data_IF_588239955975
#
_entry.id   IF_588239955975
#
_cell.length_a   1.000
_cell.length_b   1.000
_cell.length_c   1.000
_cell.angle_alpha   90.00
_cell.angle_beta   90.00
_cell.angle_gamma   90.00
#
_symmetry.space_group_name_H-M   'P 1'
#
loop_
_entity.id
_entity.type
_entity.pdbx_description
1 polymer ?
#
# COMPACT_ATOMS: atom_id res chain seq x y z
N UNK A 1 -44.77 31.41 65.02
CA UNK A 1 -45.89 31.43 63.92
C UNK A 1 -44.68 30.92 62.65
N UNK A 2 -44.45 30.47 62.72
CA UNK A 2 -43.81 28.76 61.55
C UNK A 2 -43.65 27.72 61.51
N UNK A 3 -44.51 26.84 62.04
CA UNK A 3 -44.72 25.47 62.45
C UNK A 3 -46.39 25.04 62.05
N UNK A 4 -47.41 25.55 61.82
CA UNK A 4 -48.37 25.14 61.47
C UNK A 4 -48.85 25.21 59.98
N UNK A 5 -47.82 25.64 59.13
CA UNK A 5 -48.21 25.44 57.56
C UNK A 5 -47.59 24.09 57.29
N UNK A 6 -46.74 23.19 57.87
CA UNK A 6 -46.35 22.36 56.88
C UNK A 6 -47.14 20.53 57.08
N UNK A 7 -47.97 20.96 57.81
CA UNK A 7 -49.04 20.07 58.25
C UNK A 7 -50.09 19.66 57.71
N UNK A 8 -50.70 20.65 56.60
CA UNK A 8 -51.64 20.41 55.79
C UNK A 8 -51.23 20.14 54.12
N UNK A 9 -50.17 20.04 53.63
CA UNK A 9 -49.56 19.34 52.59
C UNK A 9 -49.28 17.92 52.45
N UNK A 10 -49.23 17.31 53.62
CA UNK A 10 -48.69 15.75 53.76
C UNK A 10 -50.38 15.02 53.66
N UNK A 11 -51.47 15.61 54.19
CA UNK A 11 -52.87 14.90 54.00
C UNK A 11 -53.10 14.76 52.44
N UNK A 12 -52.68 15.82 51.66
CA UNK A 12 -53.27 15.81 50.45
C UNK A 12 -53.06 15.03 49.29
N UNK A 13 -51.62 14.54 49.82
CA UNK A 13 -51.00 13.34 48.81
C UNK A 13 -51.32 12.04 49.00
N UNK A 14 -51.71 11.54 50.28
CA UNK A 14 -51.95 10.27 50.17
C UNK A 14 -53.84 9.63 50.06
N UNK A 15 -54.77 10.65 49.22
CA UNK A 15 -55.81 10.15 48.68
C UNK A 15 -55.65 9.94 46.87
N UNK A 16 -54.79 10.21 46.53
CA UNK A 16 -54.82 9.88 45.07
C UNK A 16 -54.03 8.40 44.53
N UNK A 17 -53.75 7.59 45.74
CA UNK A 17 -53.00 6.64 45.69
C UNK A 17 -53.67 4.86 45.43
N UNK A 18 -55.74 5.32 45.32
CA UNK A 18 -56.59 4.32 45.28
C UNK A 18 -57.51 4.08 44.13
N UNK A 19 -56.88 4.82 42.73
CA UNK A 19 -57.64 4.25 41.80
C UNK A 19 -57.05 4.14 40.03
N UNK A 20 -56.96 3.31 39.93
CA UNK A 20 -56.58 2.73 38.85
C UNK A 20 -55.14 1.36 38.79
N UNK A 21 -56.22 0.62 39.35
CA UNK A 21 -55.67 -0.73 38.89
C UNK A 21 -56.60 -0.77 37.56
N UNK A 22 -55.75 -0.94 36.35
CA UNK A 22 -56.10 -2.07 35.05
C UNK A 22 -54.86 -1.86 34.18
N UNK A 23 -54.60 -2.64 33.88
CA UNK A 23 -53.94 -3.01 32.39
C UNK A 23 -51.95 -2.20 31.94
N UNK A 24 -51.48 -2.97 33.00
CA UNK A 24 -50.17 -3.16 32.45
C UNK A 24 -50.05 -3.65 30.71
N UNK A 25 -50.54 -3.28 29.95
CA UNK A 25 -49.98 -4.09 28.47
C UNK A 25 -48.60 -3.57 28.45
N UNK A 26 -48.33 -5.18 28.72
CA UNK A 26 -46.41 -5.56 28.43
C UNK A 26 -46.77 -5.41 26.80
N UNK A 27 -46.05 -3.86 26.29
CA UNK A 27 -45.96 -3.79 25.45
C UNK A 27 -44.04 -4.07 25.35
N UNK A 28 -44.03 -5.20 25.35
CA UNK A 28 -42.46 -5.70 24.88
C UNK A 28 -41.98 -5.05 23.33
N UNK A 29 -42.40 -3.84 23.23
CA UNK A 29 -41.71 -3.62 22.26
C UNK A 29 -40.22 -3.76 22.03
N UNK A 30 -40.24 -5.28 21.43
CA UNK A 30 -38.49 -5.40 21.14
C UNK A 30 -38.01 -4.72 20.16
N UNK A 31 -37.31 -3.93 20.87
CA UNK A 31 -36.68 -2.95 19.73
C UNK A 31 -35.83 -3.93 18.80
N UNK A 32 -36.08 -3.99 17.73
CA UNK A 32 -35.86 -4.44 16.27
C UNK A 32 -34.57 -3.77 16.18
N UNK A 33 -33.38 -4.01 17.10
CA UNK A 33 -32.41 -3.40 16.34
C UNK A 33 -31.97 -3.76 15.29
N UNK A 34 -32.47 -3.16 14.30
CA UNK A 34 -31.83 -2.84 12.67
C UNK A 34 -30.23 -3.50 12.91
N UNK A 35 -30.38 -4.65 12.19
CA UNK A 35 -28.71 -5.77 12.52
C UNK A 35 -27.83 -4.98 11.99
N UNK A 36 -26.81 -4.87 13.08
CA UNK A 36 -25.54 -3.79 12.17
C UNK A 36 -24.64 -3.96 11.44
N UNK A 37 -24.92 -3.78 10.24
CA UNK A 37 -23.76 -3.85 8.89
C UNK A 37 -22.16 -4.40 9.36
N UNK A 38 -22.15 -5.63 9.71
CA UNK A 38 -20.49 -5.81 10.33
C UNK A 38 -19.78 -5.20 9.11
N UNK A 39 -18.72 -4.67 10.10
CA UNK A 39 -17.18 -4.08 8.78
C UNK A 39 -15.87 -5.27 8.88
N UNK A 40 -15.05 -4.85 7.65
CA UNK A 40 -14.15 -5.43 7.74
C UNK A 40 -12.85 -4.14 7.57
N UNK A 41 -11.44 -3.91 8.91
CA UNK A 41 -11.08 -3.49 8.44
C UNK A 41 -9.92 -3.88 7.98
N UNK A 42 -9.24 -2.93 6.46
CA UNK A 42 -8.20 -3.45 5.93
C UNK A 42 -7.21 -2.26 6.49
N UNK A 43 -6.13 -2.70 7.02
CA UNK A 43 -4.74 -1.38 6.84
C UNK A 43 -4.12 -1.67 5.66
N UNK A 44 -3.43 -0.82 5.22
CA UNK A 44 -2.94 -0.30 4.17
C UNK A 44 -1.51 0.65 4.11
N UNK A 45 -0.77 0.96 3.05
CA UNK A 45 0.26 1.72 2.74
C UNK A 45 -0.68 3.34 2.27
N UNK A 46 -0.22 4.05 2.08
CA UNK A 46 -1.08 5.87 1.92
C UNK A 46 -1.18 5.44 0.47
N UNK A 47 -0.64 4.98 -0.87
CA UNK A 47 -0.78 4.42 -1.76
C UNK A 47 -1.93 4.07 -2.66
N UNK A 48 -2.42 2.73 -1.28
CA UNK A 48 -3.90 1.94 -1.76
C UNK A 48 -4.83 3.05 -2.09
N UNK A 49 -5.33 2.21 -3.05
CA UNK A 49 -6.54 2.69 -3.41
C UNK A 49 -7.46 1.68 -3.86
N UNK A 50 -8.79 2.22 -4.30
CA UNK A 50 -9.71 0.95 -4.79
C UNK A 50 -11.09 1.65 -5.01
N UNK A 51 -12.08 1.65 -6.53
CA UNK A 51 -12.91 2.46 -6.79
C UNK A 51 -13.89 2.36 -5.69
N UNK A 52 -14.67 3.48 -5.60
CA UNK A 52 -16.50 3.14 -5.16
C UNK A 52 -16.88 2.32 -6.01
N UNK A 53 -17.03 1.86 -7.17
CA UNK A 53 -17.41 1.01 -7.59
C UNK A 53 -17.29 -0.79 -7.19
N UNK A 54 -15.88 -1.18 -7.15
CA UNK A 54 -15.61 -1.88 -5.72
C UNK A 54 -15.93 -2.27 -4.62
N UNK A 55 -15.97 -1.22 -3.82
CA UNK A 55 -16.07 -1.26 -2.66
C UNK A 55 -17.84 -1.53 -2.56
N UNK A 56 -18.87 -0.95 -3.24
CA UNK A 56 -20.48 -0.68 -3.48
C UNK A 56 -19.97 -2.46 -3.45
N UNK A 57 -19.45 -2.95 -5.01
CA UNK A 57 -19.72 -4.34 -5.02
C UNK A 57 -19.23 -5.61 -3.99
N UNK A 58 -18.00 -5.34 -3.04
CA UNK A 58 -18.23 -5.81 -2.43
C UNK A 58 -18.95 -5.77 -1.35
N UNK A 59 -19.40 -4.27 -0.99
CA UNK A 59 -20.58 -4.48 0.52
C UNK A 59 -22.08 -5.36 -0.05
N UNK A 60 -22.53 -4.98 -1.33
CA UNK A 60 -23.14 -6.27 -1.87
C UNK A 60 -23.19 -7.61 -2.15
N UNK A 61 -21.74 -7.96 -2.18
CA UNK A 61 -21.53 -9.83 -2.49
C UNK A 61 -21.40 -9.99 -0.93
N UNK A 62 -20.93 -9.21 0.03
CA UNK A 62 -20.13 -10.12 1.39
C UNK A 62 -21.25 -9.36 2.08
N UNK A 63 -21.83 -8.91 2.09
CA UNK A 63 -23.03 -8.02 3.12
C UNK A 63 -22.06 -7.27 4.62
N UNK A 64 -20.99 -6.96 4.21
CA UNK A 64 -20.37 -5.85 5.61
C UNK A 64 -19.55 -4.65 4.63
N UNK A 65 -19.74 -3.59 5.95
CA UNK A 65 -18.66 -2.59 5.03
C UNK A 65 -17.14 -2.78 5.20
N UNK A 66 -16.59 -2.08 4.02
CA UNK A 66 -14.80 -2.19 4.32
C UNK A 66 -14.65 -0.97 4.50
N UNK A 67 -13.61 -0.90 5.45
CA UNK A 67 -13.13 0.04 6.04
C UNK A 67 -11.36 -0.48 5.49
N UNK A 68 -11.23 1.06 5.36
CA UNK A 68 -9.38 1.09 4.67
C UNK A 68 -8.82 2.22 5.71
N UNK A 69 -7.91 1.30 6.71
CA UNK A 69 -6.91 2.07 7.52
C UNK A 69 -5.75 2.34 6.90
N UNK A 70 -5.27 3.72 6.12
CA UNK A 70 -4.08 4.57 6.25
C UNK A 70 -2.96 4.47 7.20
N UNK A 71 -1.96 3.53 6.87
CA UNK A 71 -1.20 3.65 7.87
C UNK A 71 0.23 4.38 7.73
N UNK A 72 0.97 4.57 6.62
CA UNK A 72 2.01 5.43 6.61
C UNK A 72 2.37 5.06 4.99
N UNK A 73 3.67 4.43 4.68
CA UNK A 73 4.18 4.30 3.38
C UNK A 73 4.57 2.23 4.19
N UNK A 74 4.54 1.66 3.43
CA UNK A 74 4.61 0.00 3.28
C UNK A 74 4.95 -0.30 4.79
N UNK A 75 6.49 0.16 4.55
CA UNK A 75 7.34 -0.75 5.80
C UNK A 75 6.93 0.21 7.34
N UNK A 76 6.72 1.29 7.26
CA UNK A 76 6.16 2.65 8.64
C UNK A 76 4.46 1.57 8.81
N UNK A 77 3.45 1.26 7.88
CA UNK A 77 2.33 0.59 8.07
C UNK A 77 2.48 -1.36 8.54
N UNK A 78 4.09 -1.78 8.10
CA UNK A 78 4.20 -3.35 8.84
C UNK A 78 4.71 -2.85 10.03
N UNK A 79 5.38 -1.77 10.26
CA UNK A 79 6.11 -1.82 11.93
C UNK A 79 5.14 -1.44 12.74
N UNK A 80 3.91 -0.60 12.29
CA UNK A 80 2.26 -0.53 13.12
C UNK A 80 1.95 -1.44 13.57
N UNK A 81 1.67 -2.41 12.43
CA UNK A 81 0.81 -4.07 12.56
C UNK A 81 1.55 -4.86 13.80
N UNK A 82 3.13 -4.59 13.38
CA UNK A 82 4.08 -5.55 14.61
C UNK A 82 4.08 -5.09 15.89
N UNK A 83 3.91 -3.80 16.36
CA UNK A 83 3.82 -3.64 17.69
C UNK A 83 2.30 -3.26 18.14
N UNK A 84 1.65 -3.64 17.32
CA UNK A 84 0.00 -4.17 17.63
C UNK A 84 -0.58 -5.23 17.85
N UNK A 85 0.38 -5.77 17.50
CA UNK A 85 -0.06 -7.49 17.38
C UNK A 85 -0.80 -8.39 18.44
N UNK A 86 -0.82 -7.66 19.43
CA UNK A 86 -0.93 -8.43 21.05
C UNK A 86 -3.13 -7.65 20.44
N UNK A 87 -3.19 -6.71 19.66
CA UNK A 87 -4.68 -5.74 19.88
C UNK A 87 -4.00 -5.25 18.57
N UNK A 88 -4.46 -6.68 17.22
CA UNK A 88 -4.50 -5.73 15.88
C UNK A 88 -5.74 -4.81 15.57
N UNK A 89 -5.16 -3.68 14.71
CA UNK A 89 -5.53 -2.63 14.42
C UNK A 89 -6.91 -2.85 13.19
N UNK A 90 -6.72 -3.81 12.51
CA UNK A 90 -7.49 -4.21 11.39
C UNK A 90 -7.49 -5.60 11.45
N UNK A 91 -8.13 -6.20 10.68
CA UNK A 91 -8.65 -7.52 10.26
C UNK A 91 -7.84 -8.33 9.18
N UNK A 92 -7.29 -7.11 8.53
CA UNK A 92 -6.45 -7.66 7.04
C UNK A 92 -5.11 -6.93 6.95
N UNK A 93 -3.96 -7.09 6.21
CA UNK A 93 -3.00 -6.14 5.79
C UNK A 93 -3.19 -6.44 4.75
N UNK A 94 -2.92 -5.53 4.03
CA UNK A 94 -2.42 -5.64 2.35
C UNK A 94 -1.59 -4.01 2.21
N UNK A 95 -0.43 -4.84 1.60
CA UNK A 95 0.58 -3.86 0.73
C UNK A 95 1.92 -4.50 1.71
N UNK A 96 2.41 -5.44 2.06
CA UNK A 96 3.83 -6.31 2.62
C UNK A 96 4.06 -6.65 1.12
N UNK A 97 5.15 -6.07 0.88
CA UNK A 97 6.01 -6.57 -0.32
C UNK A 97 7.13 -7.44 -0.04
N UNK A 98 7.79 -7.95 -1.27
CA UNK A 98 9.09 -8.93 -1.34
C UNK A 98 9.86 -8.50 -0.38
N UNK A 99 10.24 -7.26 -0.21
CA UNK A 99 11.37 -6.68 0.57
C UNK A 99 11.55 -6.74 1.43
N UNK A 100 9.97 -6.29 2.11
CA UNK A 100 9.60 -6.72 4.16
C UNK A 100 9.45 -8.31 4.60
N UNK A 101 8.57 -9.07 3.21
CA UNK A 101 8.41 -10.45 3.72
C UNK A 101 8.53 -11.23 4.60
N UNK A 102 9.96 -11.81 4.59
CA UNK A 102 10.69 -12.60 5.80
C UNK A 102 10.49 -11.62 6.66
N UNK A 103 10.30 -10.30 7.10
CA UNK A 103 10.41 -10.01 8.59
C UNK A 103 8.89 -9.89 8.84
N UNK A 104 8.32 -9.41 7.81
CA UNK A 104 6.16 -9.77 8.11
C UNK A 104 6.20 -11.35 8.04
N UNK A 105 6.46 -12.01 7.94
CA UNK A 105 6.46 -13.39 8.13
C UNK A 105 7.25 -14.51 9.74
N UNK A 106 8.28 -13.54 9.63
CA UNK A 106 9.16 -13.84 10.93
C UNK A 106 8.26 -12.97 12.24
N UNK A 107 7.75 -12.10 12.34
CA UNK A 107 7.25 -11.38 13.39
C UNK A 107 5.87 -12.23 13.69
N UNK A 108 5.12 -13.64 13.07
CA UNK A 108 3.96 -14.24 13.09
C UNK A 108 2.86 -13.62 13.85
N UNK A 109 2.60 -12.78 12.90
CA UNK A 109 1.40 -11.83 12.89
C UNK A 109 0.39 -11.74 11.76
N UNK A 110 0.95 -13.25 11.00
CA UNK A 110 -0.51 -13.98 9.88
C UNK A 110 -1.07 -15.01 10.23
N UNK A 111 -2.47 -15.57 9.62
CA UNK A 111 -3.17 -16.52 9.81
C UNK A 111 -3.09 -17.29 8.12
N UNK A 112 -2.89 -18.38 8.35
CA UNK A 112 -2.66 -19.36 6.92
C UNK A 112 -3.79 -19.00 6.52
N UNK A 113 -4.14 -18.22 5.46
CA UNK A 113 -5.18 -19.01 4.45
C UNK A 113 -5.05 -18.98 2.84
N UNK A 114 -5.38 -19.71 1.99
CA UNK A 114 -5.77 -20.13 0.91
C UNK A 114 -6.91 -19.58 0.21
N UNK A 115 -7.05 -18.55 -0.41
CA UNK A 115 -8.15 -17.95 -1.07
C UNK A 115 -8.25 -19.33 -2.40
N UNK A 116 -9.61 -18.99 -2.59
CA UNK A 116 -10.29 -19.48 -3.27
C UNK A 116 -9.67 -19.45 -4.59
N UNK A 117 -9.49 -18.13 -5.34
CA UNK A 117 -8.49 -17.61 -6.55
C UNK A 117 -7.28 -17.76 -6.56
N UNK A 118 -6.38 -18.33 -5.52
CA UNK A 118 -5.25 -18.95 -5.73
C UNK A 118 -4.26 -19.24 -6.67
N UNK A 119 -5.16 -19.97 -7.35
CA UNK A 119 -4.94 -20.69 -8.80
C UNK A 119 -4.64 -19.99 -9.79
N UNK A 120 -5.46 -18.50 -10.15
CA UNK A 120 -5.13 -17.92 -10.95
C UNK A 120 -3.97 -16.70 -10.87
N UNK A 121 -3.54 -16.86 -9.64
CA UNK A 121 -2.15 -16.16 -9.31
C UNK A 121 -1.04 -17.15 -10.32
N UNK A 122 -0.12 -16.31 -10.22
CA UNK A 122 0.88 -16.67 -11.38
C UNK A 122 1.53 -17.52 -10.42
N UNK A 123 1.96 -18.62 -10.35
CA UNK A 123 3.15 -19.59 -9.42
C UNK A 123 4.34 -18.45 -9.06
N UNK A 124 5.26 -18.12 -9.68
CA UNK A 124 6.15 -17.12 -9.43
C UNK A 124 6.10 -16.28 -8.61
N UNK A 125 5.05 -15.43 -8.48
CA UNK A 125 4.76 -14.31 -7.87
C UNK A 125 4.23 -15.19 -5.88
N UNK A 126 4.15 -16.65 -6.25
CA UNK A 126 3.36 -17.23 -4.15
C UNK A 126 5.11 -17.39 -3.77
N UNK A 127 5.46 -16.31 -2.96
CA UNK A 127 6.94 -16.72 -2.10
C UNK A 127 6.49 -17.07 -0.95
N UNK A 128 5.48 -17.42 -0.27
CA UNK A 128 5.06 -17.59 1.17
C UNK A 128 4.51 -19.61 0.44
N UNK A 129 4.82 -20.54 1.07
CA UNK A 129 4.05 -21.44 0.31
C UNK A 129 3.34 -21.99 1.79
N UNK A 130 2.89 -21.76 2.50
CA UNK A 130 2.16 -21.53 3.54
C UNK A 130 0.92 -20.48 3.92
N UNK A 131 1.08 -19.52 2.25
CA UNK A 131 -0.16 -18.90 2.22
C UNK A 131 -0.11 -17.61 3.42
N UNK A 132 0.26 -17.30 4.53
CA UNK A 132 -0.20 -16.43 5.44
C UNK A 132 0.15 -15.23 4.85
N UNK A 133 0.97 -14.76 3.53
CA UNK A 133 0.99 -13.79 3.17
C UNK A 133 0.53 -14.37 1.67
N UNK A 134 -0.56 -13.53 0.80
CA UNK A 134 -0.71 -14.24 -0.55
C UNK A 134 -0.43 -12.60 -1.70
N UNK A 135 0.18 -13.41 -2.55
CA UNK A 135 0.73 -12.10 -3.98
C UNK A 135 -1.01 -11.35 -4.29
N UNK A 136 -1.22 -10.70 -4.26
CA UNK A 136 -2.16 -9.53 -3.99
C UNK A 136 -1.76 -8.69 -5.98
N UNK A 137 -0.65 -7.82 -6.09
CA UNK A 137 0.04 -7.10 -7.47
C UNK A 137 0.88 -7.13 -7.39
N UNK A 138 1.81 -6.34 -8.63
CA UNK A 138 3.34 -6.33 -8.66
C UNK A 138 3.52 -5.53 -9.49
N UNK A 139 4.57 -4.87 -9.75
CA UNK A 139 5.13 -3.97 -9.87
C UNK A 139 6.85 -3.65 -10.43
N UNK A 140 7.14 -3.04 -11.08
CA UNK A 140 8.88 -3.35 -11.53
C UNK A 140 9.56 -1.70 -10.80
N UNK A 141 10.10 -1.39 -9.82
CA UNK A 141 10.53 -0.09 -9.17
C UNK A 141 11.68 0.32 -10.36
N UNK A 142 11.54 1.27 -10.78
CA UNK A 142 12.60 1.87 -11.53
C UNK A 142 13.28 3.12 -11.93
N UNK A 143 13.62 3.61 -12.39
CA UNK A 143 13.87 5.04 -12.97
C UNK A 143 12.54 5.77 -13.69
N UNK A 144 12.42 6.59 -13.00
CA UNK A 144 11.46 7.14 -13.99
C UNK A 144 11.59 8.74 -14.20
N UNK A 145 11.60 9.44 -15.64
CA UNK A 145 12.40 10.44 -16.08
C UNK A 145 10.97 11.45 -16.85
N UNK A 146 11.45 12.77 -16.72
CA UNK A 146 10.49 13.69 -17.80
C UNK A 146 11.24 13.96 -18.72
N UNK A 147 10.32 13.62 -19.75
CA UNK A 147 10.72 13.57 -21.43
C UNK A 147 11.18 15.31 -21.46
N UNK A 148 9.93 16.14 -21.21
CA UNK A 148 9.72 17.28 -21.52
C UNK A 148 10.75 18.20 -20.87
N UNK A 149 11.62 17.68 -19.68
CA UNK A 149 12.27 18.78 -18.84
C UNK A 149 13.88 18.17 -19.87
N UNK A 150 13.94 16.82 -19.79
CA UNK A 150 15.11 16.66 -20.81
C UNK A 150 14.98 16.96 -22.08
N UNK A 151 13.83 17.41 -22.69
CA UNK A 151 14.03 17.97 -23.84
C UNK A 151 14.84 19.53 -23.91
N UNK A 152 13.74 20.06 -23.29
CA UNK A 152 14.00 21.59 -23.19
C UNK A 152 15.28 22.12 -22.43
N UNK A 153 15.82 21.26 -21.66
CA UNK A 153 17.25 21.38 -21.28
C UNK A 153 18.23 21.11 -22.13
N UNK A 154 17.89 20.58 -23.23
CA UNK A 154 18.83 19.96 -24.48
C UNK A 154 20.07 19.10 -23.86
N UNK A 155 19.20 17.82 -22.58
CA UNK A 155 20.07 16.84 -22.04
C UNK A 155 19.60 15.56 -22.53
N UNK A 156 20.52 14.34 -22.99
CA UNK A 156 19.94 13.20 -22.31
C UNK A 156 19.50 12.58 -21.30
N UNK A 157 18.46 11.95 -21.01
CA UNK A 157 18.11 11.07 -19.66
C UNK A 157 18.78 10.25 -19.74
N UNK A 158 18.98 9.55 -18.23
CA UNK A 158 19.51 7.86 -18.18
C UNK A 158 19.56 6.76 -18.70
N UNK A 159 19.87 6.13 -19.11
CA UNK A 159 20.18 4.69 -19.85
C UNK A 159 20.24 3.56 -18.61
N UNK A 160 20.90 4.03 -17.50
CA UNK A 160 21.48 3.00 -16.78
C UNK A 160 21.41 3.58 -15.79
N UNK A 161 22.03 2.74 -14.56
CA UNK A 161 21.76 3.35 -12.73
C UNK A 161 23.32 4.20 -12.60
N UNK A 162 24.38 4.00 -13.44
CA UNK A 162 25.76 4.61 -13.08
C UNK A 162 25.67 6.11 -13.98
N UNK A 163 24.55 6.77 -14.72
CA UNK A 163 24.48 7.84 -15.02
C UNK A 163 24.29 8.78 -14.22
N UNK A 164 23.34 8.25 -12.97
CA UNK A 164 22.82 8.96 -11.69
C UNK A 164 24.17 9.61 -10.99
N UNK A 165 25.40 9.34 -11.26
CA UNK A 165 26.37 9.71 -10.48
C UNK A 165 27.69 10.54 -11.41
N UNK A 166 27.27 10.59 -13.01
CA UNK A 166 27.68 11.71 -13.29
C UNK A 166 27.43 13.04 -13.01
N UNK A 167 28.39 14.08 -13.46
CA UNK A 167 28.33 15.51 -12.93
C UNK A 167 26.79 15.80 -13.62
N UNK A 168 26.54 15.54 -15.17
CA UNK A 168 25.54 15.89 -15.56
C UNK A 168 24.33 16.07 -15.41
N UNK A 169 23.91 14.62 -14.30
CA UNK A 169 22.48 14.31 -13.00
C UNK A 169 23.17 14.57 -11.90
N UNK A 170 23.73 15.92 -11.68
CA UNK A 170 23.97 16.73 -10.64
C UNK A 170 22.65 17.41 -10.24
N UNK A 171 22.03 16.97 -8.97
CA UNK A 171 21.13 17.53 -8.46
C UNK A 171 19.45 16.91 -9.11
N UNK A 172 19.54 16.47 -10.10
CA UNK A 172 18.18 15.74 -10.82
C UNK A 172 17.47 14.51 -10.08
N UNK A 173 18.05 14.02 -9.17
CA UNK A 173 17.18 12.67 -9.16
C UNK A 173 16.73 12.69 -7.60
N UNK A 174 15.33 12.12 -7.10
CA UNK A 174 15.03 11.59 -6.04
C UNK A 174 14.40 10.44 -5.86
N UNK A 175 14.61 10.43 -4.25
CA UNK A 175 15.04 8.65 -4.48
C UNK A 175 13.93 8.43 -2.64
N UNK A 176 13.39 7.61 -2.12
CA UNK A 176 13.27 7.13 -0.92
C UNK A 176 14.10 6.45 -0.25
N UNK A 177 13.43 6.88 1.08
CA UNK A 177 14.22 5.75 2.04
C UNK A 177 13.82 4.71 2.12
N UNK A 178 14.85 3.59 2.22
CA UNK A 178 14.65 2.18 2.04
C UNK A 178 14.25 1.77 3.04
N UNK A 179 14.16 2.50 4.26
CA UNK A 179 13.94 1.77 6.22
C UNK A 179 12.08 2.03 5.92
N UNK A 180 11.71 2.93 5.30
CA UNK A 180 10.54 3.57 5.75
C UNK A 180 9.43 3.29 4.06
N UNK A 181 10.08 3.09 3.30
CA UNK A 181 9.49 2.85 1.47
C UNK A 181 9.58 1.70 0.76
N UNK A 182 8.68 1.00 0.33
CA UNK A 182 8.75 -0.54 -0.64
C UNK A 182 9.87 0.06 -1.75
N UNK A 183 9.08 0.93 -2.70
CA UNK A 183 10.43 1.22 -3.65
C UNK A 183 11.21 1.92 -3.08
N UNK A 184 11.50 2.35 -1.96
CA UNK A 184 12.95 2.86 -1.93
C UNK A 184 13.87 1.79 -1.49
N UNK A 185 13.75 1.25 -0.43
CA UNK A 185 13.87 -0.61 -0.57
C UNK A 185 14.35 -1.18 -1.43
N UNK A 186 13.49 -1.25 -2.48
CA UNK A 186 13.78 -2.06 -3.80
C UNK A 186 14.75 -1.56 -5.10
N UNK A 187 14.60 -0.21 -4.80
CA UNK A 187 15.99 0.78 -5.38
C UNK A 187 16.97 0.19 -4.71
N UNK A 188 17.63 0.30 -3.28
CA UNK A 188 18.69 -0.28 -2.97
C UNK A 188 19.09 -1.26 -3.28
N UNK A 189 18.10 -2.11 -3.04
CA UNK A 189 18.09 -3.46 -3.78
C UNK A 189 19.03 -3.92 -5.23
N UNK A 190 18.31 -3.01 -5.83
CA UNK A 190 18.73 -3.02 -7.37
C UNK A 190 19.90 -2.82 -7.50
N UNK A 191 20.50 -1.47 -6.30
CA UNK A 191 21.95 -1.15 -6.92
C UNK A 191 22.88 -1.91 -6.14
N UNK A 192 22.68 -3.28 -5.01
CA UNK A 192 23.00 -3.99 -4.40
C UNK A 192 23.08 -5.53 -5.60
N UNK A 193 22.48 -5.26 -6.30
CA UNK A 193 22.37 -6.26 -7.42
C UNK A 193 23.15 -6.18 -8.60
N UNK A 194 23.32 -4.71 -8.68
CA UNK A 194 23.99 -3.89 -9.96
C UNK A 194 25.32 -3.82 -9.35
N UNK A 195 25.99 -3.21 -8.23
CA UNK A 195 27.36 -2.84 -8.09
C UNK A 195 28.14 -4.01 -7.09
N UNK A 196 27.37 -5.02 -6.60
CA UNK A 196 27.64 -5.85 -5.74
C UNK A 196 27.68 -5.20 -4.01
N UNK A 197 28.19 -6.45 -3.35
CA UNK A 197 28.25 -6.02 -1.99
C UNK A 197 28.89 -4.73 -1.48
N UNK A 198 30.14 -4.49 -1.92
CA UNK A 198 31.39 -3.89 -1.38
C UNK A 198 30.89 -2.42 -2.74
N UNK A 199 30.30 -2.71 -3.74
CA UNK A 199 30.39 -1.09 -4.57
C UNK A 199 29.18 -0.40 -4.35
N UNK A 200 28.13 -0.99 -3.50
CA UNK A 200 26.50 -0.40 -3.75
C UNK A 200 26.88 0.71 -2.56
N UNK A 201 27.44 0.49 -1.88
CA UNK A 201 27.58 2.08 -0.85
C UNK A 201 28.62 3.04 -1.30
N UNK A 202 29.40 3.01 -2.36
CA UNK A 202 30.48 3.58 -2.72
C UNK A 202 29.49 4.65 -3.98
N UNK A 203 28.66 3.41 -4.51
CA UNK A 203 27.56 4.41 -5.73
C UNK A 203 26.99 4.95 -4.96
N UNK A 204 25.94 5.26 -3.58
CA UNK A 204 24.96 6.15 -2.67
C UNK A 204 25.98 7.20 -2.02
N UNK A 205 27.45 6.95 -1.99
CA UNK A 205 28.01 8.17 -1.81
C UNK A 205 28.76 9.13 -2.69
N UNK A 206 28.50 8.58 -4.01
CA UNK A 206 28.69 9.17 -5.56
C UNK A 206 27.29 9.79 -5.46
N UNK A 207 25.75 9.38 -5.56
CA UNK A 207 24.94 9.87 -5.26
C UNK A 207 24.59 10.53 -4.82
N UNK A 208 25.03 10.76 -3.15
CA UNK A 208 25.06 12.22 -1.99
C UNK A 208 25.74 13.09 -2.57
N UNK A 209 27.02 12.93 -3.17
CA UNK A 209 28.06 14.24 -3.42
C UNK A 209 27.25 14.84 -4.98
N UNK A 210 26.31 13.70 -5.62
CA UNK A 210 25.61 13.95 -6.94
C UNK A 210 24.02 14.88 -6.56
N UNK A 211 24.03 15.31 -4.77
CA UNK A 211 22.74 15.68 -4.59
C UNK A 211 21.52 15.37 -4.59
N UNK A 212 21.33 14.28 -4.61
CA UNK A 212 20.16 13.09 -4.99
C UNK A 212 19.22 13.53 -3.76
N UNK A 213 18.42 13.58 -3.52
CA UNK A 213 17.16 14.24 -3.23
C UNK A 213 16.60 13.28 -2.24
N UNK A 214 16.38 13.03 -0.77
CA UNK A 214 15.55 11.65 -0.22
C UNK A 214 14.56 12.24 0.73
N UNK A 215 13.83 11.19 0.09
CA UNK A 215 11.98 11.80 1.16
C UNK A 215 11.88 10.07 1.40
N UNK A 216 10.99 10.37 2.77
CA UNK A 216 10.52 9.43 3.34
C UNK A 216 9.24 8.60 2.61
N UNK A 217 8.81 8.86 1.65
CA UNK A 217 8.00 7.71 0.86
C UNK A 217 7.20 8.00 -0.53
N UNK A 218 7.09 7.05 -1.43
CA UNK A 218 7.32 7.45 -2.71
C UNK A 218 6.15 8.56 -2.93
N UNK A 219 4.96 8.65 -1.43
CA UNK A 219 3.89 9.63 -2.56
C UNK A 219 4.54 11.41 -2.88
N UNK A 220 5.29 11.54 -1.53
CA UNK A 220 6.43 12.81 -1.18
C UNK A 220 7.44 12.89 -2.47
N UNK A 221 8.13 12.10 -3.07
CA UNK A 221 8.91 12.10 -4.32
C UNK A 221 8.26 12.04 -5.29
N UNK A 222 7.38 11.24 -5.64
CA UNK A 222 6.65 11.20 -6.65
C UNK A 222 5.39 12.87 -7.39
N UNK A 223 4.96 12.97 -6.08
CA UNK A 223 3.86 13.83 -6.19
C UNK A 223 4.41 15.41 -5.66
N UNK A 224 5.40 15.43 -4.98
CA UNK A 224 5.87 16.78 -4.46
C UNK A 224 7.09 17.08 -4.98
N UNK A 225 8.07 16.14 -5.65
CA UNK A 225 9.56 16.92 -5.89
C UNK A 225 9.84 15.92 -6.98
N UNK A 226 8.98 15.26 -7.97
CA UNK A 226 8.84 14.99 -9.39
C UNK A 226 8.22 16.15 -10.39
N UNK A 227 9.03 16.58 -11.11
CA UNK A 227 8.79 17.81 -11.96
C UNK A 227 7.54 17.18 -13.23
N UNK A 228 7.65 16.05 -13.70
CA UNK A 228 6.35 15.61 -14.53
C UNK A 228 5.16 15.49 -14.22
N UNK A 229 5.04 15.70 -12.58
CA UNK A 229 3.76 14.75 -11.54
C UNK A 229 3.68 16.01 -10.55
N UNK A 230 4.57 16.87 -10.25
CA UNK A 230 4.42 17.84 -9.51
C UNK A 230 5.27 19.51 -9.91
N UNK A 231 4.86 20.36 -9.43
CA UNK A 231 5.76 21.61 -8.78
C UNK A 231 7.06 21.24 -8.61
N UNK A 232 8.25 20.11 -8.34
CA UNK A 232 8.93 19.41 -7.91
C UNK A 232 9.88 20.10 -8.69
N UNK A 233 11.28 19.47 -8.39
CA UNK A 233 12.37 20.61 -8.95
C UNK A 233 13.28 18.90 -9.81
N UNK A 234 13.13 17.73 -9.22
CA UNK A 234 13.88 16.65 -9.81
C UNK A 234 13.11 16.36 -10.74
N UNK A 235 14.12 16.36 -12.12
CA UNK A 235 13.00 15.58 -13.61
C UNK A 235 13.55 14.07 -12.79
N UNK A 236 14.25 13.34 -12.36
CA UNK A 236 14.64 11.93 -12.27
C UNK A 236 13.71 11.13 -11.15
N UNK A 237 13.08 10.43 -10.52
CA UNK A 237 12.10 9.91 -9.73
C UNK A 237 12.42 8.17 -9.67
N UNK A 238 12.63 7.74 -8.48
CA UNK A 238 12.00 6.20 -8.60
C UNK A 238 11.00 5.95 -8.16
N UNK A 239 10.34 5.45 -9.08
CA UNK A 239 8.76 4.87 -9.40
C UNK A 239 8.81 3.52 -9.78
N UNK A 240 7.76 3.21 -10.33
CA UNK A 240 7.33 2.23 -11.40
C UNK A 240 7.43 2.65 -12.98
N UNK A 241 7.53 1.19 -13.65
CA UNK A 241 7.40 1.02 -14.89
C UNK A 241 6.21 1.70 -15.52
N UNK A 242 5.48 0.71 -14.76
CA UNK A 242 3.59 1.52 -14.91
C UNK A 242 3.01 3.03 -14.59
N UNK A 243 3.86 3.69 -14.41
CA UNK A 243 4.12 5.42 -13.72
C UNK A 243 3.70 6.10 -15.33
N UNK A 244 3.89 5.67 -16.41
CA UNK A 244 3.64 6.26 -17.89
C UNK A 244 2.21 5.70 -18.38
N UNK A 245 1.26 4.90 -17.93
CA UNK A 245 0.18 4.73 -18.05
C UNK A 245 -0.79 5.83 -17.11
N UNK A 246 -0.26 5.75 -15.83
CA UNK A 246 -1.09 6.55 -14.71
C UNK A 246 -1.11 7.99 -15.28
N UNK A 247 -0.21 8.08 -15.78
CA UNK A 247 -0.07 9.95 -16.46
C UNK A 247 -1.14 10.20 -17.29
N UNK A 248 -1.13 9.23 -18.27
CA UNK A 248 -1.60 9.16 -20.03
C UNK A 248 -3.11 8.87 -19.39
N UNK A 249 -3.45 8.56 -17.85
CA UNK A 249 -5.08 8.11 -17.86
C UNK A 249 -5.57 9.17 -16.87
N UNK A 250 -4.77 9.92 -15.76
CA UNK A 250 -4.95 11.30 -14.93
C UNK A 250 -4.87 12.25 -15.61
N UNK A 251 -4.19 12.38 -16.83
CA UNK A 251 -4.42 13.55 -17.74
C UNK A 251 -5.56 14.13 -18.15
N UNK A 252 -5.74 15.79 -17.71
CA UNK A 252 -7.17 16.29 -17.88
C UNK A 252 -7.12 16.19 -19.55
N UNK A 253 -6.07 16.40 -20.35
CA UNK A 253 -5.73 16.81 -21.51
C UNK A 253 -5.76 15.37 -22.53
N UNK A 254 -6.44 14.64 -23.86
CA UNK A 254 -6.05 13.45 -23.75
C UNK A 254 -4.75 13.29 -24.42
N UNK A 255 -3.65 12.63 -23.73
CA UNK A 255 -2.38 12.29 -24.08
C UNK A 255 -2.46 10.95 -25.18
N UNK A 256 -1.54 11.12 -26.24
CA UNK A 256 -1.46 9.90 -27.41
C UNK A 256 -0.44 9.21 -26.45
N UNK A 257 0.89 10.26 -25.57
CA UNK A 257 1.79 10.05 -25.15
C UNK A 257 2.14 10.12 -23.44
N UNK A 258 3.00 8.83 -23.02
CA UNK A 258 3.20 9.58 -21.79
C UNK A 258 4.08 10.42 -21.68
N UNK A 259 4.02 11.52 -20.73
CA UNK A 259 5.21 12.47 -20.46
C UNK A 259 5.99 12.01 -19.85
N UNK A 260 6.20 10.47 -19.17
CA UNK A 260 7.57 10.31 -18.85
C UNK A 260 8.07 8.63 -19.55
N UNK A 261 9.28 9.06 -19.39
CA UNK A 261 9.98 7.68 -19.73
C UNK A 261 10.59 6.78 -18.54
N UNK A 262 10.71 5.53 -19.02
CA UNK A 262 11.36 4.62 -17.62
C UNK A 262 12.52 4.12 -18.64
N UNK A 263 13.73 4.02 -17.25
CA UNK A 263 14.73 2.88 -17.48
C UNK A 263 14.27 1.41 -16.93
N UNK A 264 14.31 0.28 -17.05
CA UNK A 264 14.17 -0.98 -17.31
C UNK A 264 14.92 -1.60 -17.50
N UNK A 265 16.01 -1.46 -18.36
CA UNK A 265 17.27 -2.62 -19.04
C UNK A 265 18.52 -2.69 -17.90
N UNK A 266 19.05 -3.68 -18.09
CA UNK A 266 20.03 -3.98 -17.94
C UNK A 266 20.26 -3.78 -16.10
N UNK A 267 19.71 -4.86 -15.65
CA UNK A 267 19.40 -4.77 -14.32
C UNK A 267 18.96 -3.45 -13.31
N UNK A 268 18.32 -2.35 -14.00
CA UNK A 268 17.78 -1.32 -13.32
C UNK A 268 16.72 -1.50 -12.51
N UNK A 269 16.03 -2.37 -12.80
CA UNK A 269 14.42 -2.56 -12.26
C UNK A 269 14.24 -3.72 -11.49
N UNK A 270 13.66 -3.20 -9.99
CA UNK A 270 13.59 -4.26 -9.17
C UNK A 270 11.95 -5.07 -9.17
N UNK A 271 11.61 -6.01 -9.25
CA UNK A 271 10.82 -6.20 -9.31
C UNK A 271 9.48 -6.71 -7.85
N UNK A 272 8.91 -5.47 -7.73
CA UNK A 272 8.40 -5.74 -6.49
C UNK A 272 6.88 -6.74 -6.64
N UNK A 273 6.58 -7.10 -5.06
CA UNK A 273 5.19 -8.04 -5.20
C UNK A 273 4.96 -7.73 -4.22
N UNK A 274 3.36 -7.41 -4.07
CA UNK A 274 2.64 -7.18 -2.83
C UNK A 274 1.90 -8.05 -2.36
N UNK A 275 1.78 -8.32 -1.30
CA UNK A 275 0.91 -9.46 -0.70
C UNK A 275 0.03 -8.80 0.21
N UNK A 276 -1.26 -9.43 0.51
CA UNK A 276 -2.17 -9.65 1.79
C UNK A 276 -2.29 -10.61 2.75
N UNK A 277 -2.45 -10.46 3.69
CA UNK A 277 -2.81 -11.35 4.91
C UNK A 277 -3.57 -11.17 6.08
N UNK A 278 -4.22 -12.07 6.50
CA UNK A 278 -5.23 -12.01 7.52
C UNK A 278 -4.53 -11.40 8.90
N UNK A 279 -4.89 -10.57 9.80
CA UNK A 279 -3.95 -10.77 11.13
C UNK A 279 -4.45 -11.30 12.13
N UNK A 280 -3.44 -12.43 12.82
CA UNK A 280 -3.89 -13.02 13.91
C UNK A 280 -4.32 -12.05 15.31
N UNK A 281 -5.44 -12.84 15.87
CA UNK A 281 -6.13 -11.86 16.49
C UNK A 281 -7.67 -10.99 16.31
N UNK A 282 -7.82 -11.51 14.72
CA UNK A 282 -9.16 -10.83 14.13
C UNK A 282 -10.18 -11.76 14.78
N UNK A 283 -11.08 -10.85 15.67
CA UNK A 283 -12.69 -11.37 15.55
C UNK A 283 -13.67 -11.84 14.47
N UNK A 284 -13.03 -11.28 13.56
CA UNK A 284 -13.91 -11.80 12.01
C UNK A 284 -13.49 -12.83 11.28
N UNK A 285 -12.82 -13.87 12.04
CA UNK A 285 -11.88 -14.38 10.60
C UNK A 285 -12.56 -15.08 9.38
N UNK A 286 -14.01 -15.63 9.79
CA UNK A 286 -14.29 -15.86 8.88
C UNK A 286 -15.44 -14.29 7.25
N UNK A 287 -14.76 -13.65 7.99
CA UNK A 287 -15.28 -12.37 6.79
C UNK A 287 -14.39 -11.79 6.26
N UNK A 288 -12.68 -12.01 7.07
CA UNK A 288 -11.45 -12.14 7.01
C UNK A 288 -11.24 -12.76 5.56
N UNK A 289 -11.35 -13.78 5.86
CA UNK A 289 -11.08 -15.12 4.39
C UNK A 289 -12.09 -14.75 3.29
N UNK A 290 -13.20 -13.98 3.59
CA UNK A 290 -14.32 -13.91 2.34
C UNK A 290 -13.98 -12.52 1.39
N UNK A 291 -13.44 -11.59 2.53
CA UNK A 291 -12.45 -10.60 1.82
C UNK A 291 -11.25 -10.84 1.33
N UNK A 292 -10.48 -11.98 1.62
CA UNK A 292 -9.00 -12.18 0.79
C UNK A 292 -9.48 -13.04 -0.72
N UNK A 293 -10.99 -13.79 -0.69
CA UNK A 293 -11.44 -14.73 -1.16
C UNK A 293 -11.49 -13.12 -2.57
N UNK A 294 -12.58 -12.32 -2.42
CA UNK A 294 -12.54 -10.83 -2.97
C UNK A 294 -11.58 -10.28 -3.67
N UNK A 295 -10.66 -9.97 -2.65
CA UNK A 295 -9.30 -9.48 -3.37
C UNK A 295 -8.83 -10.04 -4.27
N UNK A 296 -8.43 -11.43 -4.72
CA UNK A 296 -8.07 -12.30 -5.59
C UNK A 296 -9.00 -12.39 -6.63
N UNK A 297 -10.34 -11.78 -6.50
CA UNK A 297 -11.02 -11.67 -7.27
C UNK A 297 -11.18 -11.29 -8.52
N UNK A 298 -11.81 -11.54 -9.63
CA UNK A 298 -11.27 -10.75 -10.97
C UNK A 298 -11.35 -9.37 -10.97
N UNK A 299 -12.41 -9.04 -10.89
CA UNK A 299 -13.31 -7.45 -10.24
C UNK A 299 -13.05 -6.38 -9.58
N UNK A 300 -12.01 -7.03 -8.34
CA UNK A 300 -10.79 -6.49 -7.37
C UNK A 300 -10.05 -6.39 -8.09
N UNK A 301 -8.99 -7.20 -9.04
CA UNK A 301 -8.04 -7.39 -9.53
C UNK A 301 -7.85 -6.67 -10.95
N UNK A 302 -9.04 -6.18 -11.65
CA UNK A 302 -9.05 -5.69 -13.09
C UNK A 302 -9.39 -3.83 -12.32
N UNK A 303 -9.25 -3.67 -11.18
CA UNK A 303 -9.12 -1.86 -10.88
C UNK A 303 -8.47 -1.62 -10.00
N UNK A 304 -7.01 -2.46 -10.32
CA UNK A 304 -5.73 -2.35 -9.31
C UNK A 304 -5.17 -1.78 -10.14
N UNK A 305 -4.95 -2.07 -11.69
CA UNK A 305 -4.25 -1.03 -12.76
C UNK A 305 -4.37 0.40 -12.70
N UNK A 306 -5.76 0.59 -12.61
CA UNK A 306 -6.31 1.71 -12.89
C UNK A 306 -6.37 2.70 -11.35
N UNK A 307 -6.09 1.89 -10.02
CA UNK A 307 -6.23 2.78 -8.97
C UNK A 307 -4.95 2.74 -8.21
N UNK A 308 -4.11 1.99 -8.74
CA UNK A 308 -2.60 1.79 -7.83
C UNK A 308 -1.50 1.76 -8.94
N UNK A 309 -1.70 1.44 -10.35
CA UNK A 309 -0.76 1.76 -11.20
C UNK A 309 0.08 0.58 -10.86
N UNK A 310 -0.44 -0.41 -10.69
CA UNK A 310 0.29 -1.70 -10.56
C UNK A 310 -0.37 -3.02 -11.73
N UNK A 311 0.51 -4.01 -11.70
CA UNK A 311 0.19 -5.23 -12.40
C UNK A 311 -0.99 -6.21 -11.59
N UNK A 312 -1.97 -6.54 -11.77
CA UNK A 312 -2.70 -7.61 -10.90
C UNK A 312 -1.79 -9.04 -11.00
N UNK A 313 -2.39 -9.39 -9.97
CA UNK A 313 -1.39 -10.82 -9.25
C UNK A 313 -2.36 -12.17 -10.24
N UNK A 314 -3.60 -12.24 -10.27
CA UNK A 314 -4.82 -12.69 -10.96
C UNK A 314 -4.59 -12.46 -12.41
N UNK A 315 -3.70 -13.27 -13.41
CA UNK A 315 -3.64 -13.52 -14.55
C UNK A 315 -5.00 -13.53 -15.53
N UNK A 316 -5.99 -13.54 -15.03
CA UNK A 316 -7.47 -13.70 -15.64
C UNK A 316 -7.75 -12.24 -15.64
N UNK A 317 -7.43 -11.63 -14.96
CA UNK A 317 -7.62 -9.81 -14.86
C UNK A 317 -7.74 -9.01 -16.03
N UNK A 318 -8.31 -9.01 -16.52
CA UNK A 318 -8.02 -7.83 -18.05
C UNK A 318 -7.38 -6.44 -17.63
N UNK A 319 -6.23 -6.78 -18.57
CA UNK A 319 -6.19 -5.49 -18.34
C UNK A 319 -6.48 -4.14 -18.96
N UNK A 320 -6.62 -3.03 -18.71
CA UNK A 320 -7.36 -1.68 -19.48
C UNK A 320 -5.91 -1.23 -20.66
N UNK A 321 -6.81 -0.65 -21.77
CA UNK A 321 -5.97 -0.55 -22.89
C UNK A 321 -4.63 0.54 -22.31
N UNK A 322 -4.86 1.71 -21.88
CA UNK A 322 -4.09 2.81 -21.34
C UNK A 322 -2.82 1.85 -20.56
N UNK A 323 -2.67 0.54 -20.16
CA UNK A 323 -1.59 -0.35 -19.38
C UNK A 323 -0.99 -1.04 -20.12
N UNK A 324 -1.84 -1.67 -21.33
CA UNK A 324 -1.32 -2.13 -22.24
C UNK A 324 -0.16 -1.71 -23.01
N UNK A 325 -0.32 -0.28 -23.43
CA UNK A 325 0.13 0.69 -24.45
C UNK A 325 1.06 1.22 -23.48
N UNK A 326 1.32 1.70 -22.32
CA UNK A 326 2.03 2.47 -21.70
C UNK A 326 3.27 2.08 -20.33
N UNK A 327 2.19 1.62 -19.96
CA UNK A 327 2.85 0.39 -18.57
C UNK A 327 4.10 -0.35 -19.16
N UNK A 328 5.29 -0.73 -18.37
CA UNK A 328 6.00 -1.51 -18.90
C UNK A 328 6.38 -2.80 -17.67
N UNK A 329 7.00 -3.96 -18.32
CA UNK A 329 7.61 -5.01 -17.50
C UNK A 329 8.98 -5.06 -17.97
N UNK A 330 9.76 -5.26 -16.94
CA UNK A 330 11.40 -5.85 -17.38
C UNK A 330 11.16 -7.09 -17.54
N UNK A 331 11.72 -7.56 -18.58
CA UNK A 331 12.26 -8.83 -19.16
C UNK A 331 13.54 -9.12 -17.93
N UNK A 332 14.60 -8.60 -17.56
CA UNK A 332 15.39 -8.71 -16.80
C UNK A 332 15.30 -7.72 -15.03
N UNK A 333 14.78 -8.14 -14.11
CA UNK A 333 14.49 -6.97 -12.90
C UNK A 333 16.06 -7.92 -12.41
N UNK A 334 16.15 -6.81 -11.77
CA UNK A 334 17.87 -6.81 -10.64
C UNK A 334 17.25 -8.27 -9.74
N UNK A 335 18.41 -8.91 -9.46
CA UNK A 335 18.40 -10.36 -9.10
C UNK A 335 18.81 -10.53 -7.92
N UNK A 336 18.18 -10.97 -7.00
CA UNK A 336 19.07 -11.16 -5.44
C UNK A 336 18.79 -12.45 -5.26
N UNK A 337 18.88 -13.30 -4.85
CA UNK A 337 18.49 -14.06 -3.73
C UNK A 337 18.08 -13.92 -2.27
N UNK A 338 16.04 -14.34 -2.53
CA UNK A 338 15.97 -13.69 -1.70
C UNK A 338 16.13 -14.50 0.09
N UNK A 339 17.17 -15.19 -0.13
CA UNK A 339 17.42 -15.14 1.28
C UNK A 339 18.62 -14.77 1.83
N UNK A 340 18.79 -14.04 0.59
CA UNK A 340 20.12 -13.21 1.37
C UNK A 340 19.51 -11.96 1.45
N UNK A 341 18.72 -11.15 1.10
CA UNK A 341 17.39 -10.42 1.34
C UNK A 341 17.34 -10.74 2.80
N UNK A 342 16.58 -11.59 2.74
CA UNK A 342 16.08 -12.16 4.25
C UNK A 342 17.37 -12.23 5.86
N UNK A 343 18.51 -12.38 5.49
CA UNK A 343 20.07 -12.10 6.25
C UNK A 343 20.24 -10.81 5.70
N UNK A 344 20.02 -10.23 5.17
CA UNK A 344 21.09 -9.00 5.15
C UNK A 344 20.26 -7.51 4.70
N UNK A 345 18.87 -7.57 4.35
CA UNK A 345 18.10 -6.14 4.85
C UNK A 345 18.74 -5.08 5.44
N UNK A 346 18.33 -5.86 6.85
CA UNK A 346 18.30 -4.87 7.97
C UNK A 346 19.73 -4.23 8.26
N UNK A 347 20.82 -5.13 7.94
CA UNK A 347 21.92 -4.61 7.72
C UNK A 347 22.13 -3.53 6.89
N UNK A 348 21.82 -4.04 5.56
CA UNK A 348 21.98 -2.85 4.04
C UNK A 348 21.17 -1.89 4.55
N UNK A 349 20.09 -1.63 5.09
CA UNK A 349 19.25 -0.50 5.65
C UNK A 349 19.97 0.29 6.57
N UNK A 350 20.51 0.02 7.29
CA UNK A 350 21.76 0.39 8.54
C UNK A 350 22.83 1.18 8.01
N UNK A 351 23.04 0.49 6.96
CA UNK A 351 25.02 0.85 6.68
C UNK A 351 24.13 2.25 5.66
N UNK A 352 23.41 2.07 5.17
CA UNK A 352 22.73 2.86 4.05
C UNK A 352 22.68 4.12 4.74
N UNK A 353 21.59 3.82 6.33
CA UNK A 353 21.07 5.14 7.14
C UNK A 353 22.70 5.87 7.12
N UNK A 354 23.25 5.06 8.24
CA UNK A 354 24.83 5.77 8.62
C UNK A 354 25.37 6.39 7.88
N UNK A 355 25.49 5.91 6.45
CA UNK A 355 26.13 6.61 5.25
C UNK A 355 25.74 7.92 4.79
N UNK A 356 24.13 8.11 4.66
CA UNK A 356 23.51 8.81 3.74
C UNK A 356 22.63 9.86 4.41
N UNK A 357 22.18 9.14 5.96
CA UNK A 357 21.34 10.33 6.54
C UNK A 357 22.38 11.13 7.67
#
# INVERSE_FOLDING_TARGET
>A
MKLKFFLIIICLILISLFACSNEVQNQDEAQRSTPEIPSITIMTHDSFSVSKKVISLFEAKIHAKMVILKSGDAGEALNKAILSKNNPLADIFYGVDNTFLSRALGAQIFVAYAPSNLDSVDPLLKLDPENRLVPVDFGDVCLNYDIKWFKDNNKQPPAMLEDLIKPEFKGLTVVENPATSSPGLAFLLATISRFGKEGYIDYWQKLKANEVLITNGWKEAYWGKFTAASEGDRPIVVSYASSPAAEVFFSETKLTQAPTGVVVENGSAFRQIEFAGILKGSSKLTLAKKTMDFILSKEFQEDIPLQMFVFPANKEAALPEVFKKHARITKEPALLDPLLIDTKRDTWIREWTEKLL
#
